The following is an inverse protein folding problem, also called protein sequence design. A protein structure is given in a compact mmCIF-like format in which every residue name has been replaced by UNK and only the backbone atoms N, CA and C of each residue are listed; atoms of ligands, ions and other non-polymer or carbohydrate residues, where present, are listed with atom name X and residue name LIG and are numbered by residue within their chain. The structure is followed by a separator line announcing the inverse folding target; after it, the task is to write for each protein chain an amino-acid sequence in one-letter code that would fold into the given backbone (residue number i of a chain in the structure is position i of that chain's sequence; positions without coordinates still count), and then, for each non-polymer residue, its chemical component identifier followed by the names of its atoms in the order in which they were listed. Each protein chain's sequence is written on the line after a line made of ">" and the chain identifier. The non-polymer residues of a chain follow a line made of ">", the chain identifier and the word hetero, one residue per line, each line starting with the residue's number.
data_IF_490525633438
#
_entry.id   IF_490525633438
#
_cell.length_a   1.000
_cell.length_b   1.000
_cell.length_c   1.000
_cell.angle_alpha   90.00
_cell.angle_beta   90.00
_cell.angle_gamma   90.00
#
_symmetry.space_group_name_H-M   'P 1'
#
loop_
_entity.id
_entity.type
_entity.pdbx_description
1 polymer ?
#
# COMPACT_ATOMS: atom_id res chain seq x y z
N UNK A 1 15.69 4.97 -15.15
CA UNK A 1 15.27 3.31 -14.33
C UNK A 1 14.08 3.83 -14.01
N UNK A 2 13.51 2.33 -13.34
CA UNK A 2 12.62 2.15 -12.98
C UNK A 2 13.09 1.66 -11.79
N UNK A 3 11.74 2.14 -10.27
CA UNK A 3 11.98 1.61 -9.12
C UNK A 3 10.39 0.92 -8.75
N UNK A 4 10.41 -0.03 -8.23
CA UNK A 4 9.92 -1.06 -7.58
C UNK A 4 9.38 -1.15 -5.79
N UNK A 5 8.69 -0.77 -5.84
CA UNK A 5 8.00 -0.24 -4.17
C UNK A 5 7.01 -1.42 -3.94
N UNK A 6 7.40 -2.74 -3.52
CA UNK A 6 6.48 -3.69 -2.91
C UNK A 6 6.11 -3.48 -1.54
N UNK A 7 4.57 -3.66 -1.75
CA UNK A 7 3.80 -4.10 -0.44
C UNK A 7 4.38 -5.57 0.33
N UNK A 8 4.53 -5.87 1.19
CA UNK A 8 5.62 -7.01 1.55
C UNK A 8 4.27 -7.45 2.58
N UNK A 9 3.89 -7.09 3.16
CA UNK A 9 2.47 -7.54 3.93
C UNK A 9 1.40 -8.02 3.09
N UNK A 10 0.57 -7.14 2.52
CA UNK A 10 -0.15 -7.43 0.94
C UNK A 10 0.25 -8.66 0.32
N UNK A 11 1.61 -8.31 -0.41
CA UNK A 11 1.99 -9.86 -0.55
C UNK A 11 1.92 -11.01 0.00
N UNK A 12 2.37 -11.69 1.38
CA UNK A 12 2.39 -12.25 2.55
C UNK A 12 0.80 -12.90 2.74
N UNK A 13 0.35 -11.44 2.81
CA UNK A 13 -1.68 -12.40 2.68
C UNK A 13 -1.96 -12.39 1.40
N UNK A 14 -1.73 -12.49 0.24
CA UNK A 14 -1.87 -12.77 -0.94
C UNK A 14 -1.78 -14.36 -1.15
N UNK A 15 0.23 -14.50 -0.23
CA UNK A 15 0.25 -15.74 -1.03
C UNK A 15 -0.03 -16.82 0.12
N UNK A 16 -0.37 -16.35 1.31
CA UNK A 16 -1.34 -16.91 2.33
C UNK A 16 -2.88 -17.58 1.46
N UNK A 17 -3.24 -16.66 1.25
CA UNK A 17 -4.74 -16.74 1.05
C UNK A 17 -4.91 -17.70 -0.22
N UNK A 18 -3.79 -17.40 -1.30
CA UNK A 18 -4.05 -17.70 -2.66
C UNK A 18 -3.33 -18.88 -3.15
N UNK A 19 -2.83 -19.67 -2.22
CA UNK A 19 -2.10 -20.74 -1.92
C UNK A 19 -3.08 -22.04 -2.07
N UNK A 20 -3.83 -21.46 -0.77
CA UNK A 20 -4.87 -22.43 -0.46
C UNK A 20 -6.60 -22.48 -1.35
N UNK A 21 -6.06 -21.69 -2.46
CA UNK A 21 -7.14 -21.93 -3.52
C UNK A 21 -6.96 -22.83 -4.80
N UNK A 22 -5.00 -23.01 -5.14
CA UNK A 22 -4.79 -23.58 -6.19
C UNK A 22 -4.57 -24.77 -5.88
N UNK A 23 -4.38 -25.48 -5.18
CA UNK A 23 -4.05 -26.92 -4.99
C UNK A 23 -2.55 -26.85 -5.24
N UNK A 24 -1.92 -26.36 -4.16
CA UNK A 24 -0.53 -25.73 -4.57
C UNK A 24 0.72 -26.85 -4.61
N UNK A 25 1.39 -26.61 -5.71
CA UNK A 25 2.72 -27.55 -5.68
C UNK A 25 4.05 -26.85 -4.72
N UNK A 26 3.73 -25.99 -4.06
CA UNK A 26 4.46 -25.27 -2.86
C UNK A 26 4.37 -26.80 -1.80
N UNK A 27 5.62 -27.44 -1.05
CA UNK A 27 5.81 -27.91 0.07
C UNK A 27 4.71 -27.23 0.88
N UNK A 28 3.80 -28.44 1.44
CA UNK A 28 2.73 -27.95 2.65
C UNK A 28 3.59 -27.61 3.72
N UNK A 29 3.86 -26.32 4.05
CA UNK A 29 4.69 -25.66 5.14
C UNK A 29 4.43 -24.50 5.83
N UNK A 30 5.18 -24.51 7.81
CA UNK A 30 5.05 -23.22 7.96
C UNK A 30 4.99 -22.01 7.60
N UNK A 31 6.26 -22.29 6.37
CA UNK A 31 6.56 -20.61 5.69
C UNK A 31 5.99 -20.46 4.25
N UNK A 32 5.23 -21.17 4.14
CA UNK A 32 4.20 -21.11 2.40
C UNK A 32 4.36 -19.67 2.07
N UNK A 33 3.44 -18.66 2.58
CA UNK A 33 3.55 -17.47 2.05
C UNK A 33 4.45 -16.71 2.21
N UNK A 34 5.68 -16.88 3.36
CA UNK A 34 7.22 -16.60 2.88
C UNK A 34 7.82 -16.64 1.81
N UNK A 35 8.31 -17.99 1.36
CA UNK A 35 8.41 -19.04 0.22
C UNK A 35 7.76 -18.01 -1.34
N UNK A 36 6.63 -17.71 -1.15
CA UNK A 36 5.77 -17.40 -2.24
C UNK A 36 5.95 -15.16 -2.16
N UNK A 37 6.26 -15.04 -1.44
CA UNK A 37 6.74 -13.16 -1.15
C UNK A 37 8.02 -13.55 -1.87
N UNK A 38 8.77 -14.11 -1.44
CA UNK A 38 10.37 -14.35 -1.77
C UNK A 38 10.16 -14.74 -3.51
N UNK A 39 9.81 -15.49 -3.67
CA UNK A 39 9.86 -16.05 -5.24
C UNK A 39 9.17 -14.88 -5.93
N UNK A 40 8.29 -14.49 -5.79
CA UNK A 40 7.02 -13.44 -6.11
C UNK A 40 8.02 -12.64 -6.01
N UNK A 41 8.86 -11.44 -5.65
CA UNK A 41 10.10 -10.65 -5.41
C UNK A 41 11.33 -10.78 -6.33
N UNK A 42 11.76 -12.31 -6.31
CA UNK A 42 12.61 -12.95 -7.02
C UNK A 42 12.23 -12.45 -8.76
N UNK A 43 11.31 -12.88 -9.09
CA UNK A 43 10.17 -12.79 -10.27
C UNK A 43 10.18 -11.28 -10.73
N UNK A 44 10.45 -10.12 -10.14
CA UNK A 44 10.43 -8.73 -10.43
C UNK A 44 12.00 -8.68 -10.79
N UNK A 45 13.09 -9.67 -10.04
CA UNK A 45 14.49 -8.87 -10.11
C UNK A 45 14.58 -9.96 -11.89
N UNK A 46 14.32 -10.89 -11.73
CA UNK A 46 14.15 -11.31 -13.51
C UNK A 46 13.30 -10.78 -14.38
N UNK A 47 12.30 -10.41 -13.88
CA UNK A 47 12.00 -9.40 -15.24
C UNK A 47 12.47 -8.00 -15.48
N UNK A 48 13.76 -7.55 -14.93
CA UNK A 48 14.46 -6.81 -15.38
C UNK A 48 14.53 -5.52 -14.22
N UNK A 49 13.85 -5.62 -12.86
CA UNK A 49 13.90 -4.57 -11.49
C UNK A 49 15.48 -4.32 -11.01
N UNK A 50 16.06 -3.03 -11.16
CA UNK A 50 16.91 -2.99 -10.40
C UNK A 50 17.18 -2.59 -9.07
N UNK A 51 16.06 -1.59 -8.64
CA UNK A 51 16.18 -0.75 -7.67
C UNK A 51 14.89 -1.61 -7.27
N UNK A 52 14.67 -1.82 -5.70
CA UNK A 52 13.42 -2.63 -5.41
C UNK A 52 13.87 -2.64 -3.92
N UNK A 53 12.65 -1.98 -3.19
CA UNK A 53 12.32 -2.12 -1.75
C UNK A 53 10.81 -2.75 -1.23
N UNK A 54 10.76 -3.20 -0.09
CA UNK A 54 10.14 -3.99 -0.05
C UNK A 54 9.38 -3.79 1.52
N UNK A 55 8.49 -2.91 1.64
CA UNK A 55 7.85 -2.36 2.99
C UNK A 55 6.74 -3.71 3.25
N UNK A 56 7.13 -4.04 4.90
CA UNK A 56 6.48 -4.60 5.64
C UNK A 56 5.65 -3.76 6.86
N UNK A 57 4.34 -4.66 7.35
CA UNK A 57 3.81 -4.00 9.00
C UNK A 57 4.50 -5.19 10.15
N UNK A 58 6.06 -4.75 10.66
CA UNK A 58 6.47 -5.72 11.65
C UNK A 58 5.33 -5.92 12.92
N UNK A 59 5.08 -4.44 13.04
CA UNK A 59 3.90 -4.51 13.85
C UNK A 59 3.03 -3.96 13.01
N UNK A 60 1.71 -4.70 13.17
CA UNK A 60 0.07 -4.26 12.96
C UNK A 60 -0.02 -3.18 13.58
N UNK A 61 -0.37 -2.46 14.54
CA UNK A 61 -0.35 -1.30 15.52
C UNK A 61 0.45 -0.23 14.85
N UNK A 62 -0.26 0.97 14.83
CA UNK A 62 0.88 2.24 14.41
C UNK A 62 0.06 3.77 15.39
N UNK A 63 1.08 4.77 14.90
CA UNK A 63 0.78 5.71 15.34
C UNK A 63 -1.06 6.40 15.46
N UNK A 64 -1.76 5.11 14.26
CA UNK A 64 -2.74 5.56 13.94
C UNK A 64 -4.03 5.06 14.79
N UNK A 65 -3.69 4.17 16.24
CA UNK A 65 -4.23 3.71 16.85
C UNK A 65 -4.43 4.75 18.16
N UNK A 66 -2.96 5.44 17.86
CA UNK A 66 -3.52 6.52 18.80
C UNK A 66 -4.65 7.67 18.78
N UNK A 67 -4.72 8.15 17.65
CA UNK A 67 -5.68 9.00 16.71
C UNK A 67 -6.81 8.40 16.24
N UNK A 68 -6.97 6.90 16.25
CA UNK A 68 -8.88 6.20 16.29
C UNK A 68 -8.34 5.53 17.24
N UNK A 69 -9.43 5.02 18.23
CA UNK A 69 -9.11 3.36 19.06
C UNK A 69 -10.12 2.75 17.98
N UNK A 70 -10.79 2.67 16.76
CA UNK A 70 -11.25 1.68 16.41
C UNK A 70 -9.83 0.97 15.00
N UNK A 71 -9.12 1.90 14.98
CA UNK A 71 -8.49 1.92 14.10
C UNK A 71 -7.97 0.29 14.08
N UNK A 72 -7.52 -0.65 12.83
CA UNK A 72 -7.01 -2.23 13.08
C UNK A 72 -6.54 -2.35 13.87
N UNK A 73 -6.29 -3.38 14.60
CA UNK A 73 -4.89 -4.26 15.44
C UNK A 73 -4.89 -5.39 14.45
N UNK A 74 -3.90 -6.31 15.19
CA UNK A 74 -3.40 -7.83 14.63
C UNK A 74 -4.79 -8.56 15.52
N UNK A 75 -5.22 -8.06 16.38
CA UNK A 75 -6.29 -8.82 16.79
C UNK A 75 -7.26 -9.92 15.94
N UNK A 76 -7.10 -11.01 16.31
CA UNK A 76 -7.86 -11.92 15.05
C UNK A 76 -7.68 -12.09 14.46
N UNK A 77 -6.01 -11.76 13.60
CA UNK A 77 -5.47 -12.47 12.70
C UNK A 77 -5.00 -13.70 13.29
N UNK A 78 -4.43 -14.20 12.23
CA UNK A 78 -4.02 -16.00 12.16
C UNK A 78 -2.23 -15.89 12.96
N UNK A 79 -2.01 -16.66 13.74
CA UNK A 79 -1.27 -16.35 14.22
C UNK A 79 0.17 -16.92 13.36
N UNK A 80 0.06 -18.09 12.65
CA UNK A 80 0.55 -18.33 11.71
C UNK A 80 1.12 -17.46 10.41
N UNK A 81 0.18 -16.41 10.42
CA UNK A 81 0.63 -15.72 9.70
C UNK A 81 1.35 -14.40 10.34
N UNK A 82 1.64 -13.90 11.32
CA UNK A 82 1.84 -13.01 12.00
C UNK A 82 3.56 -13.69 12.15
N UNK A 83 3.54 -14.31 12.69
CA UNK A 83 4.98 -15.36 12.46
C UNK A 83 5.51 -15.43 11.30
N UNK A 84 4.99 -15.04 9.69
CA UNK A 84 5.83 -15.03 8.90
C UNK A 84 6.80 -13.92 8.70
N UNK A 85 5.67 -12.94 9.41
CA UNK A 85 6.17 -11.83 8.99
C UNK A 85 7.55 -11.27 8.92
N UNK A 86 8.53 -11.43 10.60
CA UNK A 86 9.86 -11.51 10.56
C UNK A 86 10.57 -12.59 9.77
N UNK A 87 9.87 -13.62 9.38
CA UNK A 87 10.77 -14.62 8.42
C UNK A 87 10.80 -14.04 7.30
N UNK A 88 9.60 -13.68 6.46
CA UNK A 88 9.38 -12.79 5.45
C UNK A 88 10.79 -11.80 5.04
N UNK A 89 10.73 -11.00 6.41
CA UNK A 89 11.85 -10.24 6.27
C UNK A 89 13.20 -10.45 6.39
N UNK A 90 13.68 -11.24 6.97
CA UNK A 90 14.97 -12.21 6.97
C UNK A 90 15.50 -12.68 5.38
N UNK A 91 14.47 -13.32 5.30
CA UNK A 91 14.75 -13.53 3.65
C UNK A 91 14.89 -12.37 2.60
N UNK A 92 14.52 -11.97 2.64
CA UNK A 92 14.10 -10.19 1.64
C UNK A 92 15.35 -9.88 2.03
N UNK A 93 16.07 -9.72 3.45
CA UNK A 93 17.10 -8.79 3.41
C UNK A 93 18.21 -9.96 3.08
N UNK A 94 18.26 -11.46 3.17
CA UNK A 94 19.45 -12.47 2.74
C UNK A 94 19.54 -12.19 1.24
N UNK A 95 18.16 -12.00 0.52
CA UNK A 95 17.73 -11.82 -0.57
C UNK A 95 18.26 -10.70 -1.56
N UNK A 96 18.85 -9.99 -0.47
CA UNK A 96 19.52 -8.75 -0.60
C UNK A 96 18.79 -7.47 -1.06
N UNK A 97 17.16 -7.83 -0.83
CA UNK A 97 16.65 -6.75 -1.07
C UNK A 97 16.47 -5.47 0.26
N UNK A 98 16.78 -4.10 -0.19
CA UNK A 98 16.12 -3.29 0.61
C UNK A 98 14.59 -3.99 1.38
N UNK A 99 15.01 -4.10 2.76
CA UNK A 99 13.27 -4.37 3.51
C UNK A 99 13.27 -3.15 4.40
N UNK A 100 12.06 -2.80 4.40
CA UNK A 100 11.38 -1.38 5.89
C UNK A 100 10.72 -2.20 6.20
N UNK A 101 11.07 -2.99 7.69
CA UNK A 101 10.10 -3.55 8.85
C UNK A 101 9.46 -2.52 9.86
N UNK A 102 8.44 -1.88 9.62
CA UNK A 102 7.96 -0.63 10.43
C UNK A 102 6.69 -0.81 11.44
N UNK A 103 7.46 -0.32 12.50
CA UNK A 103 6.67 -0.48 13.33
C UNK A 103 5.84 0.61 14.37
N UNK A 104 6.64 1.44 14.14
CA UNK A 104 5.59 2.98 14.73
C UNK A 104 4.82 3.40 13.58
N UNK A 105 5.36 3.00 11.63
CA UNK A 105 4.75 3.66 10.35
C UNK A 105 3.71 2.40 10.34
N UNK A 106 3.11 2.21 9.08
CA UNK A 106 2.95 1.34 8.57
C UNK A 106 3.81 1.11 7.20
N UNK A 107 3.52 -0.22 6.39
CA UNK A 107 4.10 -0.59 5.31
C UNK A 107 3.66 0.73 4.16
N UNK A 108 2.35 1.32 4.03
CA UNK A 108 2.03 2.30 3.32
C UNK A 108 2.74 3.21 3.29
N UNK A 109 3.08 3.96 4.74
CA UNK A 109 4.18 5.10 5.11
C UNK A 109 5.23 5.13 4.01
N UNK A 110 5.79 3.98 4.15
CA UNK A 110 7.48 3.84 3.75
C UNK A 110 7.41 4.26 2.54
N UNK A 111 5.90 3.21 1.82
CA UNK A 111 5.94 3.06 0.21
C UNK A 111 5.41 4.19 0.20
N UNK A 112 5.00 5.47 0.62
CA UNK A 112 4.77 6.33 -0.04
C UNK A 112 6.07 7.66 0.44
N UNK A 113 6.92 7.33 0.82
CA UNK A 113 8.08 8.34 1.41
C UNK A 113 8.96 8.05 0.17
N UNK A 114 9.31 6.53 0.28
CA UNK A 114 9.89 6.20 -0.99
C UNK A 114 9.60 6.20 -2.55
N UNK A 115 8.31 6.66 -2.78
CA UNK A 115 8.03 7.26 -3.54
C UNK A 115 8.10 8.34 -4.09
N UNK A 116 8.04 9.17 -2.83
CA UNK A 116 8.34 10.63 -2.66
C UNK A 116 9.87 10.99 -3.15
N UNK A 117 10.92 10.25 -2.58
CA UNK A 117 11.96 10.42 -2.89
C UNK A 117 12.56 9.64 -3.92
N UNK A 118 11.97 8.52 -4.46
CA UNK A 118 12.27 8.43 -6.15
C UNK A 118 11.77 9.31 -7.34
N UNK A 119 10.26 10.31 -7.28
CA UNK A 119 9.75 11.09 -7.77
C UNK A 119 10.89 12.56 -7.84
N UNK A 120 11.19 12.31 -6.55
CA UNK A 120 12.52 13.32 -6.58
C UNK A 120 13.65 13.04 -7.53
N UNK A 121 13.83 11.96 -7.59
CA UNK A 121 15.24 11.72 -8.30
C UNK A 121 14.99 12.26 -9.92
N UNK A 122 15.49 12.83 -10.34
CA UNK A 122 15.24 13.02 -12.35
C UNK A 122 16.14 11.80 -13.07
N UNK A 123 16.78 11.00 -12.41
CA UNK A 123 17.37 9.64 -12.79
C UNK A 123 15.60 8.55 -13.05
N UNK A 124 15.16 8.56 -12.31
CA UNK A 124 13.86 7.83 -12.40
C UNK A 124 13.06 8.18 -13.11
N UNK A 125 12.80 7.16 -14.36
CA UNK A 125 11.79 7.50 -15.24
C UNK A 125 10.36 7.28 -14.46
N UNK A 126 9.98 5.67 -14.15
CA UNK A 126 8.94 5.52 -13.20
C UNK A 126 8.96 4.97 -12.27
N UNK A 127 8.04 4.52 -11.22
CA UNK A 127 7.82 4.32 -9.81
C UNK A 127 7.00 3.41 -9.67
N UNK A 128 7.26 2.24 -9.66
CA UNK A 128 6.02 1.35 -9.80
C UNK A 128 5.17 1.11 -7.50
N UNK A 129 4.44 1.15 -7.64
CA UNK A 129 3.51 1.06 -5.84
C UNK A 129 3.09 -0.27 -6.15
N UNK A 130 3.85 -1.25 -5.91
CA UNK A 130 3.35 -2.60 -6.14
C UNK A 130 2.37 -3.12 -5.50
N UNK A 131 1.09 -2.47 -5.76
CA UNK A 131 0.02 -3.03 -4.53
C UNK A 131 -0.82 -2.79 -4.76
N UNK A 132 -2.59 -3.08 -4.80
CA UNK A 132 -3.74 -2.70 -5.71
C UNK A 132 -4.28 -1.95 -4.57
N UNK A 133 -3.76 -1.51 -3.69
CA UNK A 133 -4.30 -0.91 -2.29
C UNK A 133 -4.91 0.32 -2.68
N UNK A 134 -5.94 1.03 -2.14
CA UNK A 134 -6.83 2.04 -3.00
C UNK A 134 -6.20 3.53 -2.24
N UNK A 135 -5.42 3.36 -0.85
CA UNK A 135 -4.88 4.27 0.00
C UNK A 135 -3.43 4.62 -0.78
N UNK A 136 -2.80 4.13 -1.55
CA UNK A 136 -1.75 4.35 -2.10
C UNK A 136 -2.08 5.00 -3.52
N UNK A 137 -3.29 4.90 -3.65
CA UNK A 137 -4.04 6.03 -5.25
C UNK A 137 -3.53 7.32 -4.88
N UNK A 138 -3.86 7.88 -3.42
CA UNK A 138 -2.99 9.33 -3.28
C UNK A 138 -1.41 9.70 -3.20
N UNK A 139 -0.54 8.60 -3.59
CA UNK A 139 0.57 8.65 -3.98
C UNK A 139 1.22 9.33 -5.67
N UNK A 140 -0.15 8.15 -6.26
CA UNK A 140 -0.16 8.44 -7.71
C UNK A 140 0.22 10.13 -8.33
N UNK A 141 0.80 9.67 -9.28
CA UNK A 141 1.22 11.28 -10.24
C UNK A 141 1.34 11.30 -11.33
N UNK A 142 0.67 11.24 -12.65
CA UNK A 142 0.36 11.27 -13.85
C UNK A 142 0.88 9.50 -14.15
N UNK A 143 1.68 9.28 -15.20
CA UNK A 143 2.13 8.56 -15.47
C UNK A 143 3.53 7.71 -14.72
N UNK A 144 4.00 8.94 -14.06
CA UNK A 144 5.67 9.19 -13.40
C UNK A 144 5.45 7.58 -11.86
N UNK A 145 4.47 7.82 -11.28
CA UNK A 145 4.19 7.41 -10.03
C UNK A 145 2.90 6.65 -10.08
N UNK A 146 3.07 5.40 -10.24
CA UNK A 146 1.73 4.45 -10.92
C UNK A 146 1.94 3.24 -9.77
N UNK A 147 0.95 3.01 -9.31
CA UNK A 147 0.52 1.68 -9.08
C UNK A 147 0.48 0.66 -10.08
N UNK A 148 0.85 -0.81 -9.25
CA UNK A 148 0.86 -1.61 -9.76
C UNK A 148 0.28 -3.12 -9.72
N UNK A 149 -0.73 -3.32 -10.05
CA UNK A 149 -1.93 -4.64 -9.36
C UNK A 149 -0.99 -6.05 -10.28
N UNK A 150 -0.11 -6.33 -9.61
CA UNK A 150 0.40 -7.67 -10.37
C UNK A 150 -0.43 -8.83 -10.55
N UNK A 151 -1.72 -9.10 -9.98
CA UNK A 151 -2.58 -9.93 -10.23
C UNK A 151 -3.33 -9.73 -11.12
N UNK A 152 -3.74 -8.24 -11.49
CA UNK A 152 -4.52 -8.15 -12.97
C UNK A 152 -3.45 -8.05 -14.17
N UNK A 153 -1.76 -7.55 -13.83
CA UNK A 153 -0.90 -7.47 -14.22
C UNK A 153 -1.01 -5.78 -15.18
N UNK A 154 -2.20 -4.78 -14.31
CA UNK A 154 -2.76 -3.64 -14.54
C UNK A 154 -1.83 -2.57 -13.70
N UNK A 155 -1.69 -1.19 -14.78
CA UNK A 155 -0.71 -0.02 -14.13
C UNK A 155 -1.84 1.20 -13.83
N UNK A 156 -2.21 1.10 -12.96
CA UNK A 156 -3.12 2.27 -12.31
C UNK A 156 -2.36 3.62 -12.52
N UNK A 157 -2.19 4.72 -13.16
CA UNK A 157 -1.84 6.09 -13.14
C UNK A 157 -3.00 6.59 -12.79
N UNK A 158 -2.79 7.99 -12.55
CA UNK A 158 -3.50 8.77 -12.97
C UNK A 158 -5.33 8.52 -13.10
N UNK A 159 -5.29 8.62 -15.01
CA UNK A 159 -6.47 8.35 -15.07
C UNK A 159 -7.14 7.26 -14.57
N UNK A 160 -6.44 6.15 -14.35
CA UNK A 160 -6.77 5.19 -13.55
C UNK A 160 -7.63 5.40 -12.22
N UNK A 161 -7.16 6.07 -11.42
CA UNK A 161 -7.31 6.83 -10.35
C UNK A 161 -8.58 7.56 -10.50
N UNK A 162 -8.79 8.38 -11.72
CA UNK A 162 -9.81 9.06 -11.93
C UNK A 162 -11.15 8.03 -12.22
N UNK A 163 -10.65 7.33 -13.24
CA UNK A 163 -11.80 6.18 -13.44
C UNK A 163 -12.54 5.46 -12.39
N UNK A 164 -11.47 5.11 -11.62
CA UNK A 164 -11.88 4.64 -10.40
C UNK A 164 -12.47 4.87 -9.07
N UNK A 165 -12.22 6.00 -8.81
CA UNK A 165 -12.73 7.12 -7.85
C UNK A 165 -13.67 7.97 -8.08
N UNK A 166 -13.70 8.37 -9.39
CA UNK A 166 -14.14 10.07 -9.89
C UNK A 166 -13.36 11.18 -9.31
N UNK A 167 -12.48 10.87 -8.82
CA UNK A 167 -11.66 11.99 -8.14
C UNK A 167 -10.26 11.70 -8.40
N UNK A 168 -9.50 13.32 -8.16
CA UNK A 168 -7.94 13.16 -8.23
C UNK A 168 -7.17 12.30 -6.88
N UNK A 169 -6.00 11.93 -7.48
CA UNK A 169 -5.18 11.28 -6.56
C UNK A 169 -4.94 11.66 -5.19
N UNK A 170 -5.00 13.29 -5.05
CA UNK A 170 -4.87 14.21 -3.77
C UNK A 170 -6.01 14.06 -3.48
N UNK A 171 -7.33 14.20 -3.74
CA UNK A 171 -8.67 13.83 -2.84
C UNK A 171 -8.65 12.13 -2.33
N UNK A 172 -7.97 11.32 -2.47
CA UNK A 172 -8.37 9.95 -1.81
C UNK A 172 -8.47 10.31 -0.87
N UNK A 173 -7.27 10.86 0.36
CA UNK A 173 -7.51 10.76 1.84
C UNK A 173 -8.84 11.78 2.41
N UNK A 174 -9.39 12.68 1.48
CA UNK A 174 -10.93 13.04 2.02
C UNK A 174 -11.73 12.52 1.22
N UNK A 175 -11.61 11.36 0.70
CA UNK A 175 -12.87 10.59 -0.11
C UNK A 175 -12.91 9.68 1.26
N UNK A 176 -11.83 8.68 1.83
CA UNK A 176 -11.77 7.63 2.77
C UNK A 176 -12.32 8.44 4.02
N UNK A 177 -12.23 9.69 4.34
CA UNK A 177 -12.34 10.92 5.75
C UNK A 177 -13.87 10.70 5.21
N UNK A 178 -14.51 10.78 4.41
CA UNK A 178 -15.93 10.96 3.92
C UNK A 178 -16.91 9.16 4.10
N UNK A 179 -16.12 8.71 3.46
CA UNK A 179 -16.62 7.16 3.48
C UNK A 179 -16.37 6.57 4.30
N UNK A 180 -15.29 6.28 4.53
CA UNK A 180 -14.67 5.33 5.65
C UNK A 180 -13.96 4.37 5.06
N UNK A 181 -13.38 3.15 6.09
CA UNK A 181 -12.87 1.97 5.11
C UNK A 181 -12.78 1.24 6.53
N UNK A 182 -13.49 0.10 6.26
CA UNK A 182 -13.71 -1.01 6.93
C UNK A 182 -12.35 -2.10 7.15
N UNK A 183 -11.70 -2.03 6.31
CA UNK A 183 -10.72 -2.79 6.85
C UNK A 183 -9.80 -2.25 7.53
N UNK A 184 -9.39 -0.98 7.51
CA UNK A 184 -8.55 0.02 8.78
C UNK A 184 -10.12 0.18 9.81
N UNK A 185 -11.03 0.18 9.96
CA UNK A 185 -11.90 0.52 11.24
C UNK A 185 -12.11 1.81 11.17
N UNK A 186 -12.66 2.76 10.10
CA UNK A 186 -12.94 3.43 10.77
C UNK A 186 -13.81 4.09 9.80
N UNK A 187 -15.58 4.34 10.47
CA UNK A 187 -17.04 4.71 9.51
C UNK A 187 -16.97 5.32 8.42
N UNK A 188 -16.32 6.71 8.44
CA UNK A 188 -16.69 7.45 7.52
C UNK A 188 -18.19 8.41 8.20
N UNK A 189 -18.74 9.41 7.58
CA UNK A 189 -20.02 10.33 7.78
C UNK A 189 -20.45 9.62 7.58
N UNK A 190 -22.03 9.40 8.26
CA UNK A 190 -22.78 8.83 8.09
C UNK A 190 -24.06 9.33 7.23
N UNK A 191 -24.19 8.65 5.98
CA UNK A 191 -25.37 9.28 4.75
C UNK A 191 -24.16 9.36 3.61
N UNK A 192 -22.51 9.69 3.85
CA UNK A 192 -22.13 9.85 2.79
C UNK A 192 -21.42 8.84 2.35
N UNK A 193 -21.40 8.33 1.29
CA UNK A 193 -20.85 7.02 0.17
C UNK A 193 -20.47 6.87 -0.97
N UNK A 194 -19.31 6.33 -1.73
CA UNK A 194 -19.12 6.59 -2.55
C UNK A 194 -19.37 7.59 -3.47
N UNK A 195 -20.59 7.42 -4.25
CA UNK A 195 -20.76 8.25 -5.00
C UNK A 195 -21.17 9.51 -5.17
N UNK A 196 -21.54 9.98 -3.32
CA UNK A 196 -21.78 11.33 -3.09
C UNK A 196 -20.66 12.12 -2.77
N UNK A 197 -19.53 11.40 -2.17
CA UNK A 197 -18.15 11.75 -2.05
C UNK A 197 -17.22 12.44 -3.10
N UNK A 198 -17.34 11.01 -3.87
CA UNK A 198 -17.04 11.19 -5.09
C UNK A 198 -17.70 12.71 -6.14
N UNK A 199 -18.75 12.24 -6.12
CA UNK A 199 -19.30 14.10 -6.76
C UNK A 199 -19.08 14.94 -6.17
N UNK A 200 -18.76 14.79 -4.51
CA UNK A 200 -18.52 16.47 -4.39
C UNK A 200 -17.38 16.79 -4.41
N UNK A 201 -16.25 15.50 -3.89
CA UNK A 201 -15.04 15.76 -3.99
C UNK A 201 -14.72 16.61 -5.36
N UNK A 202 -14.89 15.80 -6.51
CA UNK A 202 -14.28 16.14 -7.87
C UNK A 202 -14.77 17.62 -8.32
N UNK A 203 -15.64 17.84 -7.30
CA UNK A 203 -16.02 19.70 -7.44
C UNK A 203 -15.01 20.35 -6.88
N UNK A 204 -14.51 20.06 -5.63
CA UNK A 204 -14.26 21.01 -4.31
C UNK A 204 -12.48 20.36 -4.58
N UNK A 205 -12.50 19.42 -4.37
CA UNK A 205 -10.63 18.59 -4.36
C UNK A 205 -11.17 18.29 -3.06
N UNK A 206 -10.46 19.14 -2.10
CA UNK A 206 -10.69 18.83 -0.28
C UNK A 206 -11.83 19.38 0.27
N UNK A 207 -12.35 18.57 1.77
CA UNK A 207 -12.88 18.72 2.68
C UNK A 207 -13.33 20.01 2.75
N UNK A 208 -12.23 21.05 3.25
CA UNK A 208 -12.32 22.18 3.88
C UNK A 208 -13.20 23.48 2.46
N UNK A 209 -12.94 22.93 0.95
CA UNK A 209 -13.63 23.53 0.00
C UNK A 209 -14.90 23.01 -0.25
N UNK A 210 -15.73 22.59 0.44
CA UNK A 210 -16.88 22.38 0.64
C UNK A 210 -18.00 22.94 0.65
N UNK A 211 -18.58 24.25 0.33
CA UNK A 211 -19.37 25.03 1.29
C UNK A 211 -20.46 24.25 2.11
N UNK A 212 -20.26 24.93 3.12
CA UNK A 212 -20.79 24.87 4.61
C UNK A 212 -22.84 24.69 4.31
N UNK A 213 -23.17 25.32 3.19
CA UNK A 213 -24.48 25.55 2.74
C UNK A 213 -24.98 24.91 1.64
N UNK A 214 -25.65 23.61 1.65
CA UNK A 214 -25.77 22.66 0.28
C UNK A 214 -26.59 23.35 -0.73
N UNK A 215 -27.28 25.08 -0.36
CA UNK A 215 -27.41 25.09 -1.62
C UNK A 215 -26.61 26.03 -2.62
N UNK A 216 -24.96 26.38 -1.94
CA UNK A 216 -24.59 26.58 -2.56
C UNK A 216 -23.48 25.47 -3.12
N UNK A 217 -23.56 24.36 -3.39
CA UNK A 217 -23.76 23.22 -3.93
C UNK A 217 -23.31 23.01 -5.63
N UNK A 218 -22.20 23.64 -6.59
CA UNK A 218 -22.58 23.16 -7.42
C UNK A 218 -22.29 21.77 -8.02
N UNK A 219 -22.99 20.86 -7.81
CA UNK A 219 -22.54 19.51 -8.01
C UNK A 219 -23.74 18.93 -8.60
N UNK A 220 -24.03 18.58 -10.07
CA UNK A 220 -24.94 18.16 -10.68
C UNK A 220 -25.23 16.46 -10.73
N UNK A 221 -26.48 16.08 -10.26
CA UNK A 221 -26.74 14.83 -10.42
C UNK A 221 -26.95 13.98 -8.78
N UNK A 222 -25.91 15.27 -7.66
CA UNK A 222 -26.34 14.41 -6.33
C UNK A 222 -27.48 14.66 -6.06
N UNK A 223 -27.37 13.80 -4.97
CA UNK A 223 -28.80 13.72 -4.22
C UNK A 223 -29.36 13.55 -2.64
N UNK A 224 -29.58 14.30 -1.99
CA UNK A 224 -29.61 14.70 -0.57
C UNK A 224 -28.36 15.64 -0.31
N UNK A 225 -27.97 16.55 -0.96
CA UNK A 225 -27.38 17.75 -0.37
C UNK A 225 -27.02 18.30 0.82
N UNK A 226 -28.58 18.48 1.33
CA UNK A 226 -29.16 19.17 2.51
C UNK A 226 -28.42 18.11 3.81
N UNK A 227 -28.97 17.26 3.13
CA UNK A 227 -28.70 16.08 4.73
C UNK A 227 -27.22 15.83 4.67
N UNK A 228 -26.07 15.58 3.25
CA UNK A 228 -24.65 15.65 3.40
C UNK A 228 -24.34 16.85 4.44
N UNK A 229 -24.73 18.10 3.54
CA UNK A 229 -23.71 19.37 3.68
C UNK A 229 -24.03 19.42 5.71
N UNK A 230 -25.39 19.57 6.35
CA UNK A 230 -25.65 18.91 7.72
C UNK A 230 -24.71 18.20 8.50
N UNK A 231 -24.92 16.75 8.12
CA UNK A 231 -23.79 16.16 8.74
C UNK A 231 -22.32 16.80 8.41
N UNK A 232 -21.55 17.04 7.30
CA UNK A 232 -20.50 17.74 7.56
C UNK A 232 -20.04 18.34 8.03
N UNK A 233 -20.92 19.66 8.29
CA UNK A 233 -20.85 20.49 9.09
C UNK A 233 -20.95 20.41 10.73
N UNK A 234 -22.04 19.26 10.94
CA UNK A 234 -21.67 18.54 12.00
C UNK A 234 -20.56 18.05 12.82
N UNK A 235 -20.35 17.53 11.52
CA UNK A 235 -18.76 16.25 12.10
C UNK A 235 -17.66 16.43 10.99
N UNK A 236 -17.41 17.59 10.99
CA UNK A 236 -16.57 18.01 10.79
C UNK A 236 -14.92 17.92 10.76
N UNK A 237 -14.88 17.91 12.39
CA UNK A 237 -13.67 17.23 12.94
C UNK A 237 -13.43 16.34 12.51
N UNK A 238 -14.38 15.30 13.17
CA UNK A 238 -14.47 13.69 12.51
C UNK A 238 -13.99 13.40 11.13
N UNK A 239 -14.20 14.40 10.23
CA UNK A 239 -14.32 13.94 9.07
C UNK A 239 -12.57 14.39 8.52
N UNK A 240 -12.12 15.41 9.50
CA UNK A 240 -10.68 15.88 8.93
C UNK A 240 -10.07 14.69 9.24
N UNK A 241 -10.31 14.05 11.26
CA UNK A 241 -9.55 13.08 11.84
C UNK A 241 -9.82 12.04 10.29
N UNK A 242 -10.53 11.54 10.22
CA UNK A 242 -10.22 10.13 9.43
C UNK A 242 -9.63 10.56 8.12
N UNK A 243 -9.88 11.35 7.64
CA UNK A 243 -8.72 12.14 6.68
C UNK A 243 -7.51 12.02 6.93
N UNK A 244 -6.88 12.32 8.44
CA UNK A 244 -5.43 12.66 8.71
C UNK A 244 -5.27 10.63 8.97
N UNK A 245 -6.00 9.98 9.38
CA UNK A 245 -5.92 8.45 9.63
C UNK A 245 -5.64 8.12 8.42
N UNK A 246 -6.49 8.63 6.87
CA UNK A 246 -6.36 8.04 6.10
C UNK A 246 -5.28 8.39 5.13
N UNK A 247 -4.11 9.83 5.59
CA UNK A 247 -3.40 10.20 4.75
C UNK A 247 -1.89 9.39 4.73
N UNK A 248 -0.97 8.99 4.33
CA UNK A 248 0.31 8.28 4.54
C UNK A 248 0.82 9.56 4.56
N UNK A 249 1.66 9.18 5.62
CA UNK A 249 3.04 9.60 5.90
C UNK A 249 4.35 9.75 5.43
N UNK A 250 5.11 10.65 4.53
CA UNK A 250 6.27 10.36 3.62
C UNK A 250 7.25 10.93 4.15
N UNK A 251 7.39 11.54 5.45
CA UNK A 251 8.63 11.18 6.25
C UNK A 251 9.05 9.81 6.88
N UNK A 252 8.52 9.30 6.50
CA UNK A 252 9.61 7.58 7.30
C UNK A 252 11.19 8.20 5.96
N UNK A 253 11.83 7.22 7.37
CA UNK A 253 13.23 7.46 6.74
C UNK A 253 13.70 6.04 6.14
N UNK A 254 13.57 5.80 4.29
CA UNK A 254 13.85 5.19 3.71
C UNK A 254 14.80 4.76 3.18
N UNK A 255 15.70 6.19 2.62
CA UNK A 255 17.38 5.84 2.33
C UNK A 255 16.37 6.59 1.03
N UNK A 256 18.03 6.37 0.16
CA UNK A 256 17.87 6.79 -1.05
C UNK A 256 17.78 5.75 -2.45
N UNK A 257 17.17 6.31 -3.14
CA UNK A 257 17.23 5.40 -4.76
C UNK A 257 18.49 4.28 -4.60
N UNK A 258 19.67 5.09 -4.39
CA UNK A 258 20.93 4.14 -4.83
C UNK A 258 20.78 3.34 -3.55
N UNK A 259 20.41 3.09 -2.58
CA UNK A 259 20.82 2.34 -1.35
C UNK A 259 19.34 1.28 -1.91
N UNK A 260 18.43 1.53 -2.65
CA UNK A 260 17.51 0.23 -3.19
C UNK A 260 18.05 -0.52 -4.53
N UNK A 261 19.44 -0.36 -5.03
CA UNK A 261 19.68 -0.97 -6.00
C UNK A 261 20.20 -2.38 -5.81
N UNK A 262 19.43 -3.42 -5.94
CA UNK A 262 19.71 -4.70 -5.94
C UNK A 262 21.01 -5.34 -7.09
N UNK A 263 21.95 -5.87 -5.95
CA UNK A 263 23.22 -5.89 -6.52
C UNK A 263 23.79 -7.53 -6.10
N UNK A 264 22.29 -8.29 -6.03
CA UNK A 264 22.79 -9.57 -5.59
C UNK A 264 22.63 -9.89 -4.49
N UNK A 265 22.35 -11.48 -4.28
CA UNK A 265 21.74 -12.62 -3.03
C UNK A 265 22.70 -11.87 -1.98
N UNK A 266 23.17 -11.79 -0.75
CA UNK A 266 23.93 -12.05 0.45
C UNK A 266 24.79 -13.17 0.66
N UNK A 267 25.27 -13.54 1.45
CA UNK A 267 26.10 -15.00 1.72
C UNK A 267 25.01 -15.82 2.07
N UNK A 268 24.38 -15.10 3.58
CA UNK A 268 23.03 -15.82 4.12
C UNK A 268 21.80 -16.38 3.49
N UNK A 269 21.89 -16.15 1.94
CA UNK A 269 20.56 -16.72 1.38
C UNK A 269 20.62 -17.90 1.13
N UNK A 270 21.68 -18.50 1.21
CA UNK A 270 22.07 -20.01 0.66
C UNK A 270 21.58 -20.78 2.00
N UNK A 271 21.82 -20.45 3.07
CA UNK A 271 21.73 -20.76 4.28
C UNK A 271 19.93 -20.44 4.61
N UNK A 272 19.85 -19.66 4.26
CA UNK A 272 18.05 -19.65 4.58
C UNK A 272 17.26 -20.00 3.72
N UNK A 273 17.69 -20.36 2.41
CA UNK A 273 16.85 -21.11 1.38
C UNK A 273 16.95 -22.92 2.24
N UNK A 274 18.11 -23.11 2.22
CA UNK A 274 18.41 -24.57 2.83
C UNK A 274 17.19 -24.54 4.31
N UNK A 275 17.49 -24.25 5.26
CA UNK A 275 16.45 -23.66 6.61
C UNK A 275 14.55 -24.48 5.85
N UNK A 276 14.51 -23.32 4.86
CA UNK A 276 13.29 -23.53 4.49
C UNK A 276 12.73 -24.87 3.37
N UNK A 277 14.13 -25.49 2.59
CA UNK A 277 14.06 -26.66 1.64
C UNK A 277 13.37 -26.10 0.24
N UNK A 278 14.29 -25.02 0.11
CA UNK A 278 13.47 -23.93 -1.39
C UNK A 278 14.96 -23.81 -1.96
N UNK A 279 16.26 -24.49 -1.90
CA UNK A 279 17.42 -24.53 -2.55
C UNK A 279 17.30 -23.97 -4.24
N UNK A 280 15.84 -23.95 -4.98
CA UNK A 280 16.27 -23.26 -6.24
C UNK A 280 16.05 -21.77 -6.39
N UNK A 281 15.37 -21.33 -5.25
CA UNK A 281 15.38 -19.48 -4.68
C UNK A 281 16.63 -19.18 -4.74
N UNK A 282 17.69 -20.11 -3.87
CA UNK A 282 19.10 -19.50 -4.23
C UNK A 282 19.86 -19.87 -5.35
N UNK A 283 19.67 -20.51 -6.12
CA UNK A 283 20.41 -20.46 -7.72
C UNK A 283 19.70 -19.75 -8.74
N UNK A 284 18.41 -19.49 -8.12
CA UNK A 284 17.85 -18.80 -9.23
C UNK A 284 18.21 -17.05 -8.83
N UNK A 285 18.58 -16.36 -7.79
CA UNK A 285 18.85 -15.50 -7.30
C UNK A 285 20.27 -15.35 -7.54
N UNK A 286 21.39 -16.26 -7.53
CA UNK A 286 23.00 -16.30 -8.07
C UNK A 286 22.79 -16.25 -8.82
N UNK A 287 21.87 -16.51 -9.96
CA UNK A 287 22.20 -16.65 -11.88
C UNK A 287 21.79 -15.04 -12.37
N UNK A 288 21.11 -14.02 -11.72
CA UNK A 288 20.38 -12.84 -11.53
C UNK A 288 22.20 -11.89 -11.46
N UNK A 289 22.58 -12.02 -10.01
CA UNK A 289 23.76 -11.43 -9.46
C UNK A 289 25.18 -11.53 -9.68
#
# INVERSE_FOLDING_TARGET
>A
MKVHLVDGTYELFRQHFGSKRRGSSTPDGPYEATIGVLSSTLQLLEDGATHIGVASDHVIESFRNDLWAGYKTSDGMLPELLEQIPMMEEGLVAMGVTTWPMVEWEADDALAAAASVADADERVEQVLIVTPDKDLGQCVRGRRVVQYDRRKREIIDEEGVREKFGIAPESIPDYLGLVGDTADGFPGLPGWGAKSASLVLARYGHIEQIPSEAGLWEVPGLRGAPKLAATLREQMELALLFRTVATVDRHVPVGTVDDWRWTGPTAAFGEFCDRLGVHGLATRARALG
#
